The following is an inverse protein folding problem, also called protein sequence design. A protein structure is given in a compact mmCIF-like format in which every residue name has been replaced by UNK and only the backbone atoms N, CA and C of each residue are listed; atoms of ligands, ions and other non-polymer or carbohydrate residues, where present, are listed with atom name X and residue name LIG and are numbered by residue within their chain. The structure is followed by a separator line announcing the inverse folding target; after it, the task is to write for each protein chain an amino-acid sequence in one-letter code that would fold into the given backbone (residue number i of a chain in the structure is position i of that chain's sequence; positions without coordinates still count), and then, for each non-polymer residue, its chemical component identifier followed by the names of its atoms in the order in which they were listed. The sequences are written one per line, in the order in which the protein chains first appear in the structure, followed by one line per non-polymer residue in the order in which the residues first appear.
data_IF_984703437169
#
_entry.id   IF_984703437169
#
_cell.length_a   1.000
_cell.length_b   1.000
_cell.length_c   1.000
_cell.angle_alpha   90.00
_cell.angle_beta   90.00
_cell.angle_gamma   90.00
#
_symmetry.space_group_name_H-M   'P 1'
#
loop_
_entity.id
_entity.type
_entity.pdbx_description
1 polymer ?
#
# COMPACT_ATOMS: atom_id res chain seq x y z
N UNK A 1 2.50 -23.30 17.61
CA UNK A 1 2.17 -23.41 16.60
C UNK A 1 2.44 -22.13 15.63
N UNK A 2 3.78 -21.95 15.32
CA UNK A 2 4.08 -20.44 14.42
C UNK A 2 3.28 -20.42 13.03
N UNK A 3 2.28 -19.15 13.30
CA UNK A 3 1.96 -19.15 11.90
C UNK A 3 3.15 -18.34 11.19
N UNK A 4 3.91 -18.91 10.57
CA UNK A 4 4.28 -18.61 9.86
C UNK A 4 4.05 -18.33 8.54
N UNK A 5 3.24 -17.17 8.16
CA UNK A 5 2.24 -16.96 7.30
C UNK A 5 3.31 -15.65 6.53
N UNK A 6 3.85 -15.03 7.01
CA UNK A 6 4.12 -14.01 6.81
C UNK A 6 5.73 -13.49 5.96
N UNK A 7 6.22 -15.18 5.10
CA UNK A 7 7.77 -14.95 4.33
C UNK A 7 7.44 -14.69 3.00
N UNK A 8 6.16 -13.85 2.51
CA UNK A 8 5.93 -13.96 1.19
C UNK A 8 4.79 -11.73 1.18
N UNK A 9 4.37 -11.86 2.39
CA UNK A 9 4.32 -10.43 2.56
C UNK A 9 4.93 -9.67 3.69
N UNK A 10 5.40 -8.05 2.74
CA UNK A 10 6.35 -7.56 3.53
C UNK A 10 5.02 -6.91 4.84
N UNK A 11 5.33 -6.76 5.87
CA UNK A 11 4.57 -5.46 7.12
C UNK A 11 5.10 -4.43 6.22
N UNK A 12 4.47 -3.49 5.93
CA UNK A 12 4.90 -2.25 5.58
C UNK A 12 4.09 -1.04 6.35
N UNK A 13 3.54 -1.67 7.39
CA UNK A 13 3.09 -0.60 8.26
C UNK A 13 2.56 -1.45 9.69
N UNK A 14 3.17 -1.18 10.77
CA UNK A 14 3.29 -1.57 12.02
C UNK A 14 2.46 -0.33 12.86
N UNK A 15 1.55 -0.05 13.10
CA UNK A 15 1.29 0.97 13.78
C UNK A 15 2.40 1.92 14.58
N UNK A 16 2.99 2.93 14.17
CA UNK A 16 3.69 3.73 14.78
C UNK A 16 2.95 4.63 16.05
N UNK A 17 3.65 3.41 17.34
CA UNK A 17 3.60 3.99 18.53
C UNK A 17 4.42 5.07 18.27
N UNK A 18 3.74 6.30 19.09
CA UNK A 18 4.58 7.51 19.46
C UNK A 18 5.44 7.76 20.26
N UNK A 19 5.69 6.35 20.91
CA UNK A 19 7.26 6.22 21.45
C UNK A 19 7.82 5.01 21.10
N UNK A 20 7.61 4.36 19.77
CA UNK A 20 8.56 3.30 19.94
C UNK A 20 9.26 3.32 18.68
N UNK A 21 8.71 4.05 17.69
CA UNK A 21 9.31 4.00 16.22
C UNK A 21 8.84 2.95 15.16
N UNK A 22 8.83 1.89 15.84
CA UNK A 22 8.38 0.83 15.02
C UNK A 22 7.63 1.36 13.39
N UNK A 23 8.54 1.36 12.28
CA UNK A 23 8.72 2.24 11.28
C UNK A 23 7.66 1.36 10.21
N UNK A 24 7.66 1.49 9.14
CA UNK A 24 7.63 1.63 7.86
C UNK A 24 8.17 1.12 7.04
N UNK A 25 7.96 -0.24 6.90
CA UNK A 25 9.14 -0.96 6.02
C UNK A 25 8.67 -0.71 4.40
N UNK A 26 8.67 0.42 4.02
CA UNK A 26 8.28 0.79 2.86
C UNK A 26 9.62 0.54 2.06
N UNK A 27 10.60 0.92 2.49
CA UNK A 27 12.35 1.07 1.63
C UNK A 27 12.79 -0.62 1.63
N UNK A 28 12.54 -1.22 2.77
CA UNK A 28 12.97 -2.59 2.21
C UNK A 28 11.62 -3.30 1.43
N UNK A 29 10.47 -2.57 1.49
CA UNK A 29 9.76 -3.72 0.35
C UNK A 29 10.27 -3.11 -1.15
N UNK A 30 10.36 -1.86 -1.28
CA UNK A 30 10.83 -1.35 -2.63
C UNK A 30 12.25 -2.15 -2.77
N UNK A 31 12.81 -2.44 -2.23
CA UNK A 31 14.32 -3.35 -2.69
C UNK A 31 13.62 -4.57 -2.63
N UNK A 32 12.89 -5.32 -2.43
CA UNK A 32 12.16 -6.54 -2.81
C UNK A 32 11.87 -6.50 -4.24
N UNK A 33 10.88 -5.49 -4.24
CA UNK A 33 10.47 -4.99 -5.64
C UNK A 33 11.73 -5.00 -6.77
N UNK A 34 12.39 -4.16 -6.23
CA UNK A 34 13.54 -3.93 -7.55
C UNK A 34 14.46 -5.57 -7.88
N UNK A 35 14.23 -6.13 -6.88
CA UNK A 35 14.90 -7.83 -6.87
C UNK A 35 13.91 -8.79 -7.74
N UNK A 36 13.17 -8.02 -8.28
CA UNK A 36 12.23 -8.94 -8.65
C UNK A 36 11.31 -9.90 -7.86
N UNK A 37 11.22 -9.68 -6.38
CA UNK A 37 10.30 -10.66 -5.70
C UNK A 37 8.87 -10.17 -5.22
N UNK A 38 7.78 -10.75 -5.87
CA UNK A 38 6.45 -10.27 -6.38
C UNK A 38 5.84 -10.44 -4.71
N UNK A 39 5.31 -9.55 -3.92
CA UNK A 39 5.27 -9.38 -2.78
C UNK A 39 3.85 -8.20 -3.06
N UNK A 40 3.15 -8.47 -2.11
CA UNK A 40 2.38 -7.29 -1.41
C UNK A 40 2.89 -6.75 -0.42
N UNK A 41 1.65 -5.79 0.51
CA UNK A 41 1.58 -4.65 1.76
C UNK A 41 0.75 -5.30 2.42
N UNK A 42 1.12 -5.63 3.81
CA UNK A 42 0.28 -5.31 4.97
C UNK A 42 0.16 -4.04 5.77
N UNK A 43 -1.01 -3.49 6.08
CA UNK A 43 -1.17 -2.85 7.66
C UNK A 43 -1.49 -3.52 8.40
N UNK A 44 -1.25 -3.50 9.50
CA UNK A 44 -1.99 -3.75 11.00
C UNK A 44 -1.71 -3.11 12.18
N UNK A 45 -2.54 -3.81 12.83
CA UNK A 45 -2.35 -3.22 14.62
C UNK A 45 -1.43 -3.64 15.03
N UNK A 46 -0.65 -4.92 15.10
CA UNK A 46 -0.01 -5.73 15.90
C UNK A 46 -0.51 -5.44 17.23
N UNK A 47 -2.19 -5.52 17.39
CA UNK A 47 -2.88 -5.42 18.52
C UNK A 47 -2.72 -6.53 19.90
N UNK A 48 -2.34 -5.72 21.19
CA UNK A 48 -1.59 -6.55 22.35
C UNK A 48 -2.86 -6.79 23.17
N UNK A 49 -3.20 -5.84 23.69
CA UNK A 49 -4.57 -5.48 24.42
C UNK A 49 -5.22 -4.43 24.86
N UNK A 50 -6.10 -4.24 23.66
CA UNK A 50 -7.08 -2.99 24.16
C UNK A 50 -7.59 -2.41 25.22
N UNK A 51 -7.39 -2.90 26.58
CA UNK A 51 -7.76 -2.53 27.81
C UNK A 51 -6.63 -1.56 28.24
N UNK A 52 -5.12 -1.67 27.45
CA UNK A 52 -4.07 -1.95 28.43
C UNK A 52 -3.35 -0.42 27.33
N UNK A 53 -3.35 -1.15 26.37
CA UNK A 53 -3.12 -0.14 24.68
C UNK A 53 -4.32 0.58 23.94
N UNK A 54 -3.53 1.46 23.95
CA UNK A 54 -4.39 2.03 22.47
C UNK A 54 -3.98 1.86 20.86
N UNK A 55 -3.52 0.42 20.88
CA UNK A 55 -2.89 -0.06 19.91
C UNK A 55 -3.72 -0.70 18.79
N UNK A 56 -5.18 -0.28 18.64
CA UNK A 56 -6.35 -0.81 17.57
C UNK A 56 -6.43 0.52 16.74
N UNK A 57 -7.09 -0.22 15.39
CA UNK A 57 -7.34 0.75 14.44
C UNK A 57 -6.34 1.76 13.41
N UNK A 58 -5.13 1.50 14.13
CA UNK A 58 -4.03 2.19 13.59
C UNK A 58 -3.54 1.68 12.28
N UNK A 59 -3.94 0.53 11.49
CA UNK A 59 -3.55 0.01 10.57
C UNK A 59 -4.12 -1.18 9.91
N UNK A 60 -4.81 -1.01 8.34
CA UNK A 60 -5.96 -2.04 8.03
C UNK A 60 -5.18 -2.94 6.70
N UNK A 61 -5.99 -3.42 6.08
CA UNK A 61 -6.38 -4.33 4.83
C UNK A 61 -7.91 -3.60 4.66
N UNK A 62 -7.96 -3.25 3.14
CA UNK A 62 -9.18 -3.02 2.30
C UNK A 62 -9.01 -4.24 1.31
N UNK A 63 -10.05 -5.28 1.34
CA UNK A 63 -10.34 -6.42 0.01
C UNK A 63 -10.91 -5.73 -0.69
N UNK A 64 -10.59 -5.85 -1.89
CA UNK A 64 -11.85 -5.75 -2.70
C UNK A 64 -12.61 -6.89 -3.25
N UNK A 65 -13.60 -7.05 -2.48
CA UNK A 65 -14.66 -8.18 -2.98
C UNK A 65 -15.91 -8.21 -3.05
N UNK A 66 -16.63 -9.00 -4.01
CA UNK A 66 -18.28 -8.81 -4.21
C UNK A 66 -19.14 -9.85 -3.08
N UNK A 67 -18.40 -10.55 -1.99
CA UNK A 67 -18.94 -11.86 -1.38
C UNK A 67 -18.27 -11.70 0.34
N UNK A 68 -18.83 -11.30 0.99
CA UNK A 68 -18.39 -11.30 2.15
C UNK A 68 -18.22 -12.56 3.13
N UNK A 69 -17.88 -13.27 2.18
CA UNK A 69 -17.27 -15.19 3.16
C UNK A 69 -15.96 -15.24 2.98
N UNK A 70 -15.58 -16.03 3.84
CA UNK A 70 -14.45 -16.38 3.83
C UNK A 70 -13.48 -16.94 3.04
N UNK A 71 -14.06 -17.77 2.12
CA UNK A 71 -13.41 -18.03 1.02
C UNK A 71 -13.22 -16.77 -0.27
N UNK A 72 -13.56 -15.96 -0.53
CA UNK A 72 -13.65 -14.85 -1.08
C UNK A 72 -12.53 -14.16 -0.51
N UNK A 73 -12.66 -13.96 0.34
CA UNK A 73 -11.96 -13.29 1.08
C UNK A 73 -10.49 -13.29 1.15
N UNK A 74 -10.42 -14.80 1.24
CA UNK A 74 -8.72 -15.37 1.04
C UNK A 74 -8.49 -15.42 -0.01
N UNK A 75 -9.38 -16.11 -0.78
CA UNK A 75 -9.06 -15.63 -2.48
C UNK A 75 -8.27 -14.40 -2.85
N UNK A 76 -8.99 -13.30 -2.75
CA UNK A 76 -8.84 -12.24 -3.13
C UNK A 76 -7.32 -10.95 -2.63
N UNK A 77 -7.10 -11.61 -1.14
CA UNK A 77 -6.00 -11.83 -0.63
C UNK A 77 -4.62 -12.20 -0.96
N UNK A 78 -4.73 -13.86 -1.44
CA UNK A 78 -4.20 -14.02 -2.18
C UNK A 78 -4.02 -14.00 -4.05
N UNK A 79 -4.86 -13.31 -3.95
CA UNK A 79 -4.68 -13.00 -5.65
C UNK A 79 -3.99 -11.04 -5.50
N UNK A 80 -3.88 -10.17 -4.60
CA UNK A 80 -3.35 -9.29 -4.54
C UNK A 80 -4.52 -7.79 -4.53
N UNK A 81 -5.95 -8.73 -4.54
CA UNK A 81 -7.11 -7.32 -4.40
C UNK A 81 -7.23 -6.84 -3.10
N UNK A 82 -6.73 -6.38 -2.97
CA UNK A 82 -6.49 -5.36 -1.38
C UNK A 82 -5.55 -4.11 -1.76
N UNK A 83 -5.86 -3.37 -0.99
CA UNK A 83 -4.47 -2.47 -0.64
C UNK A 83 -4.39 -2.36 1.09
N UNK A 84 -3.33 -1.38 1.69
CA UNK A 84 -3.23 -1.81 2.99
C UNK A 84 -3.03 0.14 3.26
N UNK A 85 -4.05 -0.06 4.86
CA UNK A 85 -4.00 2.16 5.04
C UNK A 85 -3.79 1.87 6.88
N UNK A 86 -3.66 3.00 6.64
CA UNK A 86 -3.87 4.20 8.46
C UNK A 86 -4.82 4.82 8.35
N UNK A 87 -5.35 4.89 7.10
CA UNK A 87 -6.28 6.03 6.88
C UNK A 87 -6.45 6.25 5.43
N UNK A 88 -5.98 6.70 4.87
CA UNK A 88 -6.83 6.89 3.46
C UNK A 88 -7.36 5.92 2.56
N UNK A 89 -8.81 6.28 2.29
CA UNK A 89 -9.50 5.10 1.20
C UNK A 89 -8.37 5.26 -0.21
N UNK A 90 -8.66 3.96 -0.95
CA UNK A 90 -8.22 3.78 -2.43
C UNK A 90 -9.65 3.45 -2.69
N UNK A 91 -10.07 4.17 -3.97
CA UNK A 91 -11.20 4.07 -4.49
C UNK A 91 -11.35 3.18 -6.05
N UNK A 92 -10.06 3.23 -6.56
CA UNK A 92 -10.04 3.14 -7.65
C UNK A 92 -8.11 2.97 -8.23
N UNK A 93 -7.78 2.02 -8.67
CA UNK A 93 -5.73 1.78 -8.62
C UNK A 93 -6.28 0.98 -10.26
N UNK A 94 -4.87 1.36 -11.47
CA UNK A 94 -4.29 0.36 -12.26
C UNK A 94 -3.68 1.33 -13.36
N UNK A 95 -3.68 0.50 -14.05
CA UNK A 95 -3.26 0.63 -15.32
C UNK A 95 -3.62 0.83 -16.67
N UNK A 96 -3.96 1.67 -17.67
CA UNK A 96 -4.25 1.58 -18.89
C UNK A 96 -3.51 2.14 -19.81
N UNK A 97 -3.11 1.00 -20.91
CA UNK A 97 -1.85 1.49 -21.46
C UNK A 97 -0.71 1.59 -21.00
N UNK A 98 -0.50 2.92 -20.83
CA UNK A 98 0.81 3.60 -20.60
C UNK A 98 0.77 4.55 -19.16
N UNK A 99 -0.77 4.80 -19.20
CA UNK A 99 -1.05 5.79 -17.75
C UNK A 99 -1.58 4.65 -16.80
N UNK A 100 -0.99 5.05 -15.48
CA UNK A 100 -1.44 4.90 -14.50
C UNK A 100 -2.20 5.55 -13.85
N UNK A 101 -3.78 5.23 -12.94
CA UNK A 101 -4.42 6.32 -12.56
C UNK A 101 -4.41 5.61 -11.06
N UNK A 102 -5.03 6.35 -10.11
CA UNK A 102 -5.39 6.57 -8.83
C UNK A 102 -6.44 7.28 -8.32
N UNK A 103 -7.78 6.64 -7.63
CA UNK A 103 -8.55 7.61 -7.34
C UNK A 103 -8.34 7.23 -5.90
N UNK A 104 -8.60 7.93 -5.07
CA UNK A 104 -8.99 7.90 -3.38
C UNK A 104 -9.46 9.36 -2.28
N UNK A 105 -9.82 9.05 -0.95
CA UNK A 105 -9.97 10.43 -0.48
C UNK A 105 -9.85 11.61 -0.26
N UNK A 106 -10.11 12.71 0.22
CA UNK A 106 -8.85 13.96 0.18
C UNK A 106 -7.96 13.42 0.60
N UNK A 107 -6.96 13.95 -0.06
CA UNK A 107 -5.24 13.30 0.28
C UNK A 107 -4.48 14.62 -0.05
N UNK A 108 -3.43 14.86 0.69
CA UNK A 108 -2.19 16.16 0.59
C UNK A 108 -1.45 15.53 -0.44
N UNK A 109 -1.20 14.64 -0.43
CA UNK A 109 -0.37 13.75 -1.47
C UNK A 109 -0.56 12.30 -2.53
N UNK A 110 0.03 11.88 -3.32
CA UNK A 110 0.11 11.22 -4.18
C UNK A 110 1.29 10.54 -4.67
N UNK A 111 2.30 9.51 -4.21
CA UNK A 111 2.92 9.09 -4.52
C UNK A 111 3.19 8.03 -5.60
N UNK A 112 3.62 7.94 -6.58
CA UNK A 112 3.75 6.79 -8.00
C UNK A 112 4.75 6.22 -7.73
N UNK A 113 5.50 5.04 -7.20
CA UNK A 113 6.81 4.30 -7.54
C UNK A 113 6.61 3.70 -8.24
N UNK A 114 7.69 3.91 -9.16
CA UNK A 114 8.36 2.42 -10.09
C UNK A 114 9.66 1.85 -9.92
N UNK A 115 9.75 0.76 -11.01
CA UNK A 115 10.81 0.09 -10.49
C UNK A 115 11.16 -0.80 -11.82
N UNK A 116 11.98 -0.89 -11.89
CA UNK A 116 12.66 -1.69 -13.49
C UNK A 116 14.33 -1.92 -13.87
N UNK A 117 14.82 -2.06 -14.98
CA UNK A 117 16.34 -2.30 -15.61
C UNK A 117 16.96 -0.99 -15.08
N UNK A 118 16.03 0.04 -15.60
CA UNK A 118 16.62 1.50 -16.10
C UNK A 118 16.96 1.83 -14.34
N UNK A 119 16.25 1.45 -13.27
CA UNK A 119 15.84 2.11 -12.21
C UNK A 119 14.84 2.54 -11.54
N UNK A 120 14.77 2.94 -10.63
CA UNK A 120 13.37 4.12 -10.00
C UNK A 120 12.92 5.06 -10.82
N UNK A 121 11.91 5.15 -10.74
CA UNK A 121 10.92 6.51 -11.04
C UNK A 121 9.91 6.77 -9.71
N UNK A 122 9.98 8.11 -9.28
CA UNK A 122 8.34 8.22 -8.06
C UNK A 122 8.40 9.66 -8.96
N UNK A 123 7.09 9.88 -9.18
CA UNK A 123 6.14 10.51 -9.47
C UNK A 123 5.24 11.31 -8.15
N UNK A 124 5.92 12.25 -7.67
CA UNK A 124 5.08 13.20 -6.47
C UNK A 124 3.92 14.27 -6.70
N UNK A 125 2.62 13.98 -6.98
CA UNK A 125 2.16 15.05 -6.78
C UNK A 125 1.33 15.67 -5.51
N UNK A 126 1.52 16.49 -5.45
CA UNK A 126 1.54 17.61 -4.38
C UNK A 126 0.36 18.93 -4.90
N UNK A 127 -0.61 19.61 -3.94
CA UNK A 127 -1.38 20.85 -4.23
C UNK A 127 -1.77 21.21 -3.50
N UNK A 128 -2.30 22.64 -3.20
CA UNK A 128 -2.61 23.00 -2.14
C UNK A 128 -4.40 22.47 -1.75
N UNK A 129 -4.91 22.19 -2.46
CA UNK A 129 -6.42 21.97 -2.23
C UNK A 129 -5.74 20.44 -2.86
N UNK A 130 -6.73 19.18 -1.78
CA UNK A 130 -6.79 18.34 -1.79
C UNK A 130 -6.75 17.66 -2.64
N UNK A 131 -5.84 16.54 -3.56
CA UNK A 131 -6.22 15.76 -4.68
C UNK A 131 -6.91 14.37 -4.11
N UNK A 132 -7.47 14.48 -5.00
CA UNK A 132 -8.87 12.84 -4.74
C UNK A 132 -8.43 12.22 -6.06
N UNK A 133 -7.29 12.15 -7.14
CA UNK A 133 -7.39 11.37 -8.25
C UNK A 133 -5.92 11.85 -8.34
N UNK A 134 -4.78 11.11 -9.22
CA UNK A 134 -3.76 11.05 -9.59
C UNK A 134 -3.40 10.39 -10.76
N UNK A 135 -3.03 10.96 -12.07
CA UNK A 135 -1.97 10.52 -12.89
C UNK A 135 -0.71 10.14 -13.44
N UNK A 136 -0.20 8.93 -13.62
CA UNK A 136 1.31 8.99 -13.97
C UNK A 136 1.57 7.99 -15.14
N UNK A 137 2.65 8.71 -16.26
CA UNK A 137 2.47 8.30 -17.18
C UNK A 137 3.91 7.19 -17.60
N UNK A 138 3.81 6.34 -17.89
CA UNK A 138 5.21 4.69 -17.98
C UNK A 138 5.75 5.40 -18.73
N UNK A 139 7.01 5.45 -19.02
CA UNK A 139 8.22 5.67 -19.64
C UNK A 139 8.94 4.58 -20.82
N UNK A 140 8.23 3.27 -20.15
CA UNK A 140 9.02 2.24 -20.68
C UNK A 140 9.93 2.04 -20.15
N UNK A 141 10.55 0.40 -19.39
CA UNK A 141 11.59 -0.22 -19.01
C UNK A 141 11.08 0.06 -17.43
N UNK A 142 10.20 -0.13 -17.30
CA UNK A 142 9.30 -0.22 -15.49
C UNK A 142 8.79 -1.55 -15.48
N UNK A 143 9.23 -2.33 -14.05
CA UNK A 143 8.61 -3.84 -14.13
C UNK A 143 7.76 -3.72 -13.66
N UNK A 144 7.23 -2.80 -12.77
CA UNK A 144 6.31 -2.57 -11.80
C UNK A 144 5.98 -1.31 -11.17
N UNK A 145 4.95 -1.08 -11.03
CA UNK A 145 4.33 0.32 -10.42
C UNK A 145 3.56 0.35 -8.93
N UNK A 146 3.82 0.99 -8.52
CA UNK A 146 2.66 1.01 -6.64
C UNK A 146 2.46 2.35 -6.34
N UNK A 147 1.08 2.64 -6.04
CA UNK A 147 1.01 3.89 -5.20
C UNK A 147 0.98 4.01 -3.79
N UNK A 148 1.04 4.96 -3.51
CA UNK A 148 1.37 5.78 -1.58
C UNK A 148 0.61 6.98 -2.01
N UNK A 149 -0.76 6.98 -1.10
CA UNK A 149 -1.61 8.12 -0.61
C UNK A 149 -1.04 8.46 1.07
N UNK A 150 -1.19 10.22 0.88
CA UNK A 150 -0.59 10.56 2.28
C UNK A 150 -1.79 11.87 2.56
N UNK A 151 -2.57 10.99 3.48
CA UNK A 151 -3.70 12.50 3.62
C UNK A 151 -3.08 13.81 4.75
N UNK A 152 -3.83 14.60 4.90
CA UNK A 152 -3.41 15.87 5.64
C UNK A 152 -3.24 15.42 6.74
N UNK A 153 -3.39 14.62 7.85
CA UNK A 153 -2.83 14.12 9.01
C UNK A 153 -1.75 13.49 9.17
N UNK A 154 -0.91 12.81 7.93
CA UNK A 154 0.38 11.83 7.68
C UNK A 154 0.08 10.74 7.25
N UNK A 155 -1.27 10.80 7.61
CA UNK A 155 -1.66 8.82 7.99
C UNK A 155 -1.34 8.45 5.97
N UNK A 156 -1.31 7.05 5.85
CA UNK A 156 -0.97 6.37 4.53
C UNK A 156 -1.53 5.08 4.30
N UNK A 157 -2.33 5.09 2.99
CA UNK A 157 -2.69 4.08 2.10
C UNK A 157 -1.53 3.64 1.01
N UNK A 158 -1.60 2.25 0.84
CA UNK A 158 -0.38 1.73 -0.46
C UNK A 158 -1.27 0.43 -0.59
N UNK A 159 -0.76 0.84 -2.35
CA UNK A 159 -1.62 -0.29 -3.18
C UNK A 159 -0.53 -1.27 -3.21
N UNK A 160 -0.86 -2.87 -3.47
CA UNK A 160 -0.55 -3.41 -4.60
C UNK A 160 0.71 -2.94 -5.60
N UNK A 161 1.94 -3.56 -5.82
CA UNK A 161 2.48 -3.08 -7.20
C UNK A 161 1.71 -4.03 -8.16
N UNK A 162 1.45 -3.40 -9.25
CA UNK A 162 1.05 -3.94 -10.58
C UNK A 162 2.26 -4.17 -11.38
N UNK A 163 2.90 -5.37 -11.67
CA UNK A 163 3.67 -5.82 -12.40
C UNK A 163 3.31 -5.12 -14.26
N UNK A 164 4.54 -5.35 -15.04
CA UNK A 164 4.05 -4.95 -16.44
C UNK A 164 4.84 -5.90 -17.21
#
# INVERSE_FOLDING_TARGET
RDLRMSRGLGDVYKRQEVECGEGCDTAFWNTMLQKGTQTGCFASDDNHNPAKFFDALGGWVCVKSEELTHEAIVNHLLAGDYYASAGPEITAWGVDGDEVYLTCSPAARINFIAGGLVGGSETILQHESPLTHGLHTLHGGESWVRAEVVDHQGRRAWTNPIWL
#
